data_IF_985568018392
#
_entry.id   IF_985568018392
#
_cell.length_a   1.000
_cell.length_b   1.000
_cell.length_c   1.000
_cell.angle_alpha   90.00
_cell.angle_beta   90.00
_cell.angle_gamma   90.00
#
_symmetry.space_group_name_H-M   'P 1'
#
loop_
_entity.id
_entity.type
_entity.pdbx_description
1 polymer ?
#
# COMPACT_ATOMS: atom_id res chain seq x y z
N UNK A 1 21.20 -2.46 8.96
CA UNK A 1 20.16 -2.64 7.86
C UNK A 1 19.59 -1.62 7.29
N UNK A 2 20.17 -1.26 6.15
CA UNK A 2 19.55 0.57 5.83
C UNK A 2 17.85 -0.04 5.03
N UNK A 3 17.26 0.75 6.31
CA UNK A 3 16.09 0.96 6.25
C UNK A 3 15.58 1.86 6.13
N UNK A 4 14.50 2.55 5.33
CA UNK A 4 13.71 3.84 5.25
C UNK A 4 12.39 3.43 5.77
N UNK A 5 11.96 4.26 6.73
CA UNK A 5 10.74 4.16 7.78
C UNK A 5 9.65 4.80 6.91
N UNK A 6 8.20 4.49 6.41
CA UNK A 6 6.97 4.70 5.94
C UNK A 6 6.19 4.22 6.83
N UNK A 7 4.86 4.85 6.18
CA UNK A 7 3.54 4.75 7.01
C UNK A 7 2.29 4.36 5.92
N UNK A 8 1.34 3.58 6.31
CA UNK A 8 0.60 3.51 5.40
C UNK A 8 -0.95 3.84 5.96
N UNK A 9 -1.85 4.79 5.30
CA UNK A 9 -3.17 5.50 5.83
C UNK A 9 -4.39 5.18 5.20
N UNK A 10 -5.46 5.50 5.94
CA UNK A 10 -6.26 5.67 5.42
C UNK A 10 -7.21 6.94 6.13
N UNK A 11 -8.49 7.15 6.01
CA UNK A 11 -9.48 8.33 6.44
C UNK A 11 -9.28 8.00 7.99
N UNK A 12 -8.86 6.81 8.30
CA UNK A 12 -8.80 6.35 9.92
C UNK A 12 -7.39 6.85 10.90
N UNK A 13 -6.75 8.00 10.07
CA UNK A 13 -5.65 8.50 10.02
C UNK A 13 -5.84 9.97 10.12
N UNK A 14 -5.40 10.63 11.36
CA UNK A 14 -6.35 12.14 11.62
C UNK A 14 -7.50 11.92 11.50
N UNK A 15 -7.96 10.96 12.45
CA UNK A 15 -9.67 10.96 12.53
C UNK A 15 -9.73 10.20 14.39
N UNK A 16 -10.30 10.59 14.88
CA UNK A 16 -10.78 10.23 16.04
C UNK A 16 -11.56 8.82 15.96
N UNK A 17 -11.00 7.75 17.11
CA UNK A 17 -11.82 6.33 16.95
C UNK A 17 -13.21 6.68 16.84
N UNK A 18 -14.14 7.54 16.99
CA UNK A 18 -15.18 7.53 17.62
C UNK A 18 -16.15 8.87 16.77
N UNK A 19 -15.61 9.87 16.36
CA UNK A 19 -16.40 11.05 15.26
C UNK A 19 -16.68 10.60 14.15
N UNK A 20 -17.80 10.64 13.76
CA UNK A 20 -18.85 10.56 12.48
C UNK A 20 -17.90 11.78 11.23
N UNK A 21 -17.33 12.63 11.29
CA UNK A 21 -17.39 13.64 10.89
C UNK A 21 -15.81 13.45 9.16
N UNK A 22 -14.83 12.66 9.23
CA UNK A 22 -13.97 12.55 8.49
C UNK A 22 -13.22 13.45 8.13
N UNK A 23 -13.17 14.12 9.58
CA UNK A 23 -11.89 15.57 9.69
C UNK A 23 -10.64 15.28 9.73
N UNK A 24 -9.76 15.82 8.72
CA UNK A 24 -8.28 15.15 9.13
C UNK A 24 -7.42 16.58 10.30
N UNK A 25 -6.74 16.05 11.11
CA UNK A 25 -6.16 16.40 12.33
C UNK A 25 -4.95 15.72 12.21
N UNK A 26 -3.98 15.60 11.10
CA UNK A 26 -3.02 14.70 10.70
C UNK A 26 -1.84 16.39 10.93
N UNK A 27 -0.74 16.67 11.92
CA UNK A 27 0.20 17.23 11.54
C UNK A 27 1.56 16.71 10.37
N UNK A 28 1.22 17.21 9.13
CA UNK A 28 1.96 16.75 8.25
C UNK A 28 3.33 16.85 8.49
N UNK A 29 3.94 18.06 8.92
CA UNK A 29 5.30 18.61 9.44
C UNK A 29 5.79 17.40 10.45
N UNK A 30 4.96 17.26 11.35
CA UNK A 30 5.66 16.51 12.35
C UNK A 30 5.84 15.06 12.29
N UNK A 31 5.51 14.55 11.02
CA UNK A 31 5.59 13.19 10.66
C UNK A 31 7.03 13.42 9.40
N UNK A 32 6.94 14.64 9.06
CA UNK A 32 8.11 14.77 8.09
C UNK A 32 9.76 14.69 9.20
N UNK A 33 9.56 16.04 10.09
CA UNK A 33 10.48 15.99 11.29
C UNK A 33 10.83 14.93 12.13
N UNK A 34 9.64 13.70 12.16
CA UNK A 34 9.97 12.22 12.91
C UNK A 34 10.69 11.54 11.96
N UNK A 35 11.41 12.01 10.35
CA UNK A 35 11.91 11.17 9.80
C UNK A 35 11.28 10.12 8.52
N UNK A 36 10.14 10.15 8.60
CA UNK A 36 9.41 9.38 7.62
C UNK A 36 9.78 9.98 5.64
N UNK A 37 9.84 9.14 5.46
CA UNK A 37 10.13 9.09 3.96
C UNK A 37 9.16 8.91 2.91
N UNK A 38 8.53 8.08 3.47
CA UNK A 38 7.19 7.69 2.45
C UNK A 38 5.73 7.61 2.66
N UNK A 39 4.86 7.44 2.23
CA UNK A 39 3.56 6.76 2.77
C UNK A 39 2.71 6.55 1.57
N UNK A 40 1.60 5.53 2.13
CA UNK A 40 0.79 4.79 1.15
C UNK A 40 -0.55 5.05 1.75
N UNK A 41 -1.36 5.56 0.54
CA UNK A 41 -2.74 6.05 0.72
C UNK A 41 -4.07 5.12 0.62
N UNK A 42 -4.85 5.28 1.38
CA UNK A 42 -5.86 4.47 0.58
C UNK A 42 -6.51 5.19 -0.19
N UNK A 43 -6.65 4.63 -1.82
CA UNK A 43 -7.92 5.66 -2.48
C UNK A 43 -9.16 4.91 -2.51
N UNK A 44 -8.48 3.63 -2.70
CA UNK A 44 -10.95 3.31 -2.49
C UNK A 44 -10.97 2.30 -1.28
N UNK A 45 -11.58 1.81 -1.11
CA UNK A 45 -12.42 0.35 -0.71
C UNK A 45 -13.50 -0.60 -2.09
N UNK A 46 -12.82 -1.61 -2.08
CA UNK A 46 -13.73 -2.06 -3.12
C UNK A 46 -14.25 -1.62 -4.19
N UNK A 47 -15.85 -1.67 -4.52
CA UNK A 47 -16.13 -1.18 -6.17
C UNK A 47 -16.76 0.58 -5.30
N UNK A 48 -17.10 1.22 -4.64
CA UNK A 48 -18.33 1.82 -4.65
C UNK A 48 -17.29 2.73 -3.05
N UNK A 49 -16.49 2.54 -2.91
CA UNK A 49 -16.06 3.67 -1.67
C UNK A 49 -14.93 4.43 -1.68
N UNK A 50 -14.90 5.42 -2.24
CA UNK A 50 -13.84 6.25 -2.17
C UNK A 50 -13.14 6.43 -0.89
N UNK A 51 -12.26 6.62 -0.76
CA UNK A 51 -11.72 7.00 0.72
C UNK A 51 -11.67 8.91 0.58
N UNK A 52 -12.84 9.33 1.67
CA UNK A 52 -13.30 10.71 2.09
C UNK A 52 -12.12 11.88 2.02
N UNK A 53 -10.94 10.84 2.88
CA UNK A 53 -9.65 11.68 3.34
C UNK A 53 -8.32 11.58 2.23
N UNK A 54 -8.57 10.66 1.18
CA UNK A 54 -7.93 10.42 0.66
C UNK A 54 -6.68 12.12 -0.65
N UNK A 55 -7.65 13.38 -0.96
CA UNK A 55 -6.91 13.87 -1.58
C UNK A 55 -6.46 14.57 -0.52
N UNK A 56 -7.01 14.98 0.79
CA UNK A 56 -6.45 15.67 2.07
C UNK A 56 -4.67 15.59 2.44
N UNK A 57 -4.88 14.05 2.68
CA UNK A 57 -3.77 12.78 2.99
C UNK A 57 -2.83 13.36 1.48
N UNK A 58 -3.16 12.81 0.12
CA UNK A 58 -2.28 13.13 -0.64
C UNK A 58 -1.77 14.68 -1.10
N UNK A 59 -2.43 15.81 -0.32
CA UNK A 59 -1.46 17.02 -0.77
C UNK A 59 -1.21 17.40 0.26
N UNK A 60 -1.45 17.24 1.72
CA UNK A 60 -0.58 17.23 2.82
C UNK A 60 0.60 16.61 3.18
N UNK A 61 0.76 15.28 2.67
CA UNK A 61 1.99 14.88 2.68
C UNK A 61 3.29 15.27 1.46
N UNK A 62 2.57 15.40 0.62
CA UNK A 62 3.01 16.09 -0.69
C UNK A 62 4.04 17.56 -0.23
N UNK A 63 3.09 18.48 0.71
CA UNK A 63 3.48 19.41 0.88
C UNK A 63 5.06 19.50 2.45
N UNK A 64 4.69 18.19 2.38
CA UNK A 64 6.11 17.85 3.66
C UNK A 64 7.24 17.49 2.62
N UNK A 65 6.98 17.04 1.50
CA UNK A 65 8.06 15.87 0.57
C UNK A 65 8.34 14.68 0.89
N UNK A 66 7.19 14.16 1.88
CA UNK A 66 7.11 12.28 1.18
C UNK A 66 6.58 12.31 -0.03
N UNK A 67 7.06 10.68 -0.38
CA UNK A 67 7.11 9.99 -1.08
C UNK A 67 5.26 9.17 -1.25
N UNK A 68 4.94 9.55 -2.16
CA UNK A 68 3.39 9.01 -1.90
C UNK A 68 3.18 7.69 -3.26
N UNK A 69 2.63 6.30 -2.40
CA UNK A 69 2.06 5.58 -3.34
C UNK A 69 0.11 5.62 -2.83
N UNK A 70 -0.15 5.61 -3.91
CA UNK A 70 -1.92 4.95 -3.48
C UNK A 70 -2.37 3.17 -3.52
N UNK A 71 -2.92 2.86 -2.84
CA UNK A 71 -3.59 1.88 -2.76
C UNK A 71 -5.19 1.96 -2.16
N UNK A 72 -5.47 0.45 -3.15
CA UNK A 72 -6.80 0.28 -3.29
C UNK A 72 -7.24 -1.12 -2.61
N UNK A 73 -7.73 -1.01 -1.27
CA UNK A 73 -8.58 -1.99 -0.76
C UNK A 73 -9.40 -3.44 -1.60
N UNK A 74 -8.74 -4.29 -2.15
CA UNK A 74 -9.74 -5.01 -2.81
C UNK A 74 -10.62 -5.40 -2.64
N UNK A 75 -12.26 -6.10 -3.07
CA UNK A 75 -12.79 -6.83 -2.79
C UNK A 75 -13.30 -7.92 -3.55
N UNK A 76 -12.59 -8.63 -4.23
CA UNK A 76 -12.59 -9.71 -5.33
C UNK A 76 -14.26 -10.61 -5.57
N UNK A 77 -14.77 -10.48 -4.64
CA UNK A 77 -16.39 -10.63 -5.03
C UNK A 77 -17.22 -9.51 -5.57
N UNK A 78 -17.11 -8.23 -5.18
CA UNK A 78 -17.17 -7.27 -6.36
C UNK A 78 -16.58 -7.11 -7.91
N UNK A 79 -17.57 -6.41 -8.78
CA UNK A 79 -17.07 -6.34 -10.41
C UNK A 79 -15.64 -5.63 -10.07
N UNK A 80 -14.94 -5.92 -11.15
CA UNK A 80 -13.65 -5.61 -11.43
C UNK A 80 -13.35 -4.25 -11.51
N UNK A 81 -14.23 -4.18 -12.95
CA UNK A 81 -14.12 -2.67 -13.52
C UNK A 81 -14.91 -1.69 -12.89
N UNK A 82 -15.29 -1.69 -11.90
CA UNK A 82 -15.65 -1.24 -10.79
C UNK A 82 -14.63 -0.20 -9.98
N UNK A 83 -14.23 -1.66 -9.63
CA UNK A 83 -12.83 -1.34 -8.35
C UNK A 83 -12.10 -0.61 -9.40
N UNK A 84 -11.29 -0.97 -10.79
CA UNK A 84 -11.02 -0.44 -11.33
C UNK A 84 -10.61 0.68 -11.87
N UNK A 85 -12.38 1.30 -11.84
CA UNK A 85 -13.08 2.94 -11.94
C UNK A 85 -12.66 3.19 -11.22
N UNK A 86 -12.92 3.32 -9.70
CA UNK A 86 -12.71 4.04 -8.52
C UNK A 86 -11.39 3.96 -8.37
N UNK A 87 -10.49 3.32 -8.40
CA UNK A 87 -9.01 3.56 -8.13
C UNK A 87 -8.25 4.77 -8.98
N UNK A 88 -8.72 4.59 -10.28
CA UNK A 88 -8.55 5.68 -11.39
C UNK A 88 -9.24 7.33 -11.20
N UNK A 89 -10.37 7.18 -10.87
CA UNK A 89 -11.42 8.17 -10.84
C UNK A 89 -10.88 9.11 -9.57
N UNK A 90 -10.11 8.35 -8.18
CA UNK A 90 -9.88 9.05 -6.88
C UNK A 90 -8.55 9.48 -7.15
N UNK A 91 -7.36 8.99 -7.73
CA UNK A 91 -6.65 9.39 -7.52
C UNK A 91 -6.28 10.38 -9.26
N UNK A 92 -5.51 11.68 -8.79
CA UNK A 92 -5.54 12.97 -9.84
C UNK A 92 -4.63 12.60 -10.95
N UNK A 93 -5.37 12.41 -12.24
CA UNK A 93 -4.32 12.15 -13.40
C UNK A 93 -3.00 13.11 -14.07
N UNK A 94 -3.70 14.15 -13.61
CA UNK A 94 -2.26 14.83 -13.52
C UNK A 94 -1.18 14.51 -12.17
N UNK A 95 -1.24 13.86 -10.98
CA UNK A 95 -0.78 13.84 -9.49
C UNK A 95 -0.60 12.02 -9.37
N UNK A 96 -0.52 11.24 -9.98
CA UNK A 96 -0.48 9.95 -9.66
C UNK A 96 0.38 9.24 -8.92
N UNK A 97 1.31 10.28 -7.94
CA UNK A 97 1.88 9.80 -7.23
C UNK A 97 3.38 9.35 -7.13
N UNK A 98 4.41 9.34 -6.59
CA UNK A 98 6.06 9.13 -6.80
C UNK A 98 6.13 7.09 -6.39
N UNK A 99 5.14 6.67 -5.66
CA UNK A 99 5.57 5.33 -5.92
C UNK A 99 4.40 4.37 -6.52
N UNK A 100 4.97 3.35 -6.87
CA UNK A 100 4.18 2.15 -7.61
C UNK A 100 2.80 1.79 -7.15
N UNK A 101 1.53 2.03 -7.24
CA UNK A 101 0.48 1.59 -6.62
C UNK A 101 0.41 0.55 -5.59
N UNK A 102 -0.38 0.33 -5.28
CA UNK A 102 -0.02 -1.12 -3.89
C UNK A 102 -1.73 -1.75 -4.74
N UNK A 103 -2.13 -2.92 -4.90
CA UNK A 103 -2.66 -3.87 -4.70
C UNK A 103 -3.33 -4.90 -3.64
N UNK A 104 -3.94 -3.86 -2.64
CA UNK A 104 -3.90 -4.64 -1.58
C UNK A 104 -4.63 -5.92 -1.31
N UNK A 105 -4.24 -7.04 -1.23
CA UNK A 105 -4.68 -8.49 -1.28
C UNK A 105 -5.35 -8.86 0.52
N UNK A 106 -6.34 -8.30 0.81
CA UNK A 106 -6.27 -9.00 2.04
C UNK A 106 -7.39 -9.58 2.67
N UNK A 107 -8.11 -10.25 3.22
CA UNK A 107 -9.55 -11.01 3.61
C UNK A 107 -10.49 -9.66 4.18
N UNK A 108 -11.26 -8.94 4.12
CA UNK A 108 -12.33 -8.47 4.96
C UNK A 108 -13.05 -9.60 5.13
N UNK A 109 -13.52 -9.75 6.80
CA UNK A 109 -13.90 -11.13 7.51
C UNK A 109 -15.13 -11.21 6.68
N UNK A 110 -16.21 -10.44 6.73
CA UNK A 110 -17.70 -10.73 6.24
C UNK A 110 -17.76 -10.88 4.80
N UNK A 111 -16.94 -11.00 3.97
CA UNK A 111 -17.19 -11.13 2.73
C UNK A 111 -16.96 -12.27 2.31
N UNK A 112 -17.65 -12.35 0.98
CA UNK A 112 -17.45 -14.19 0.51
C UNK A 112 -16.27 -14.51 -0.18
N UNK A 113 -15.75 -15.74 0.19
CA UNK A 113 -14.49 -15.82 0.06
C UNK A 113 -14.35 -16.38 -1.37
N UNK A 114 -13.35 -15.22 -1.99
CA UNK A 114 -13.09 -15.64 -3.55
C UNK A 114 -11.65 -16.07 -3.32
N UNK A 115 -10.82 -17.42 -3.92
CA UNK A 115 -10.04 -18.57 -3.89
C UNK A 115 -9.25 -18.89 -5.58
N UNK A 116 -8.27 -19.58 -5.65
CA UNK A 116 -8.02 -19.97 -6.60
C UNK A 116 -8.01 -19.47 -8.11
N UNK A 117 -8.89 -20.33 -8.67
CA UNK A 117 -8.53 -19.28 -10.32
C UNK A 117 -9.30 -18.08 -10.10
N UNK A 118 -10.84 -18.04 -9.44
CA UNK A 118 -11.74 -16.78 -9.94
C UNK A 118 -10.69 -15.58 -9.24
N UNK A 119 -9.87 -16.03 -8.11
CA UNK A 119 -9.11 -14.91 -7.82
C UNK A 119 -7.92 -14.56 -8.23
N UNK A 120 -7.08 -15.65 -8.89
CA UNK A 120 -5.92 -15.29 -9.89
C UNK A 120 -6.64 -14.41 -11.07
N UNK A 121 -7.37 -14.82 -11.82
CA UNK A 121 -7.85 -14.14 -12.84
C UNK A 121 -8.54 -12.49 -12.49
N UNK A 122 -9.22 -12.61 -11.50
CA UNK A 122 -9.54 -11.22 -10.78
C UNK A 122 -8.61 -10.12 -10.68
N UNK A 123 -7.87 -10.76 -10.13
CA UNK A 123 -6.29 -10.04 -9.77
C UNK A 123 -5.42 -9.51 -10.92
N UNK A 124 -5.19 -10.43 -11.60
CA UNK A 124 -4.63 -10.25 -13.08
C UNK A 124 -5.33 -9.19 -14.03
N UNK A 125 -6.85 -9.19 -14.11
CA UNK A 125 -7.71 -8.17 -14.73
C UNK A 125 -7.36 -7.44 -13.85
N UNK A 126 -7.61 -6.84 -13.01
CA UNK A 126 -7.86 -5.61 -11.68
C UNK A 126 -6.62 -4.63 -12.03
N UNK A 127 -5.19 -5.66 -12.05
CA UNK A 127 -4.15 -4.85 -12.17
C UNK A 127 -4.03 -4.57 -13.47
N UNK A 128 -3.72 -5.20 -14.95
CA UNK A 128 -3.90 -4.77 -16.38
C UNK A 128 -4.57 -3.61 -16.10
N UNK A 129 -5.81 -3.39 -15.57
CA UNK A 129 -6.64 -2.34 -15.87
C UNK A 129 -6.51 -0.89 -15.85
N UNK A 130 -5.49 -0.90 -13.93
CA UNK A 130 -5.30 0.01 -13.53
C UNK A 130 -3.89 0.30 -14.41
N UNK A 131 -3.12 -0.65 -14.55
CA UNK A 131 -1.76 -0.32 -15.40
C UNK A 131 -1.91 0.71 -16.59
N UNK A 132 -3.13 -0.28 -17.62
CA UNK A 132 -3.61 -0.01 -18.67
C UNK A 132 -3.91 1.77 -18.51
N UNK A 133 -4.33 2.15 -17.66
CA UNK A 133 -4.39 3.46 -18.02
C UNK A 133 -3.31 4.42 -17.21
N UNK A 134 -2.42 4.17 -16.21
CA UNK A 134 -1.10 4.99 -15.40
C UNK A 134 0.09 4.73 -15.67
N UNK A 135 0.38 3.35 -16.83
CA UNK A 135 1.34 3.32 -17.32
C UNK A 135 2.49 2.92 -16.58
N UNK A 136 2.24 2.26 -15.02
CA UNK A 136 2.99 2.09 -13.88
C UNK A 136 2.53 0.78 -13.69
N UNK A 137 3.25 -0.25 -13.60
CA UNK A 137 3.51 -1.50 -13.10
C UNK A 137 2.46 -1.25 -11.34
N UNK A 138 1.93 -2.07 -10.57
CA UNK A 138 1.11 -2.09 -9.63
C UNK A 138 1.92 -3.46 -8.40
N UNK A 139 2.73 -2.85 -7.56
CA UNK A 139 3.16 -3.99 -6.34
C UNK A 139 2.24 -4.16 -5.42
N UNK A 140 2.43 -5.22 -5.14
CA UNK A 140 1.14 -6.24 -4.34
C UNK A 140 1.20 -6.08 -2.64
N UNK A 141 0.35 -5.79 -1.91
CA UNK A 141 0.37 -5.87 -0.99
C UNK A 141 -0.35 -7.45 -0.46
N UNK A 142 0.39 -8.44 0.63
CA UNK A 142 -0.33 -9.27 1.16
C UNK A 142 0.35 -9.81 2.16
N UNK A 143 -0.03 -10.70 2.83
CA UNK A 143 0.31 -11.11 3.95
C UNK A 143 0.38 -13.14 3.11
N UNK A 144 2.16 -13.81 4.21
CA UNK A 144 1.39 -14.93 3.58
C UNK A 144 0.72 -16.20 3.58
N UNK A 145 -0.03 -15.71 4.63
CA UNK A 145 -1.11 -16.74 4.46
C UNK A 145 -2.25 -16.16 4.13
N UNK A 146 -2.65 -15.39 3.13
CA UNK A 146 -3.47 -15.22 2.69
C UNK A 146 -3.66 -15.33 1.32
N UNK A 147 -1.72 -15.06 0.90
CA UNK A 147 -1.41 -15.66 -0.51
C UNK A 147 -1.24 -17.16 -0.83
N UNK A 148 -0.90 -17.98 0.52
CA UNK A 148 -0.82 -19.15 0.18
C UNK A 148 -2.29 -20.06 0.36
N UNK A 149 -3.36 -19.28 1.09
CA UNK A 149 -4.36 -20.32 1.26
C UNK A 149 -5.26 -19.76 0.10
N UNK A 150 -5.25 -18.70 -0.30
CA UNK A 150 -6.10 -18.06 -1.80
C UNK A 150 -5.71 -17.62 -2.81
N UNK A 151 -4.52 -18.08 -3.58
CA UNK A 151 -3.76 -17.42 -4.54
C UNK A 151 -3.14 -18.93 -5.27
N UNK A 152 -3.89 -19.80 -4.92
CA UNK A 152 -3.05 -21.55 -5.15
C UNK A 152 -4.27 -21.91 -5.87
N UNK A 153 -3.64 -22.49 -7.45
CA UNK A 153 -4.13 -23.12 -8.72
C UNK A 153 -4.04 -24.74 -9.20
N UNK A 154 -4.04 -25.55 -8.97
CA UNK A 154 -3.79 -26.85 -9.47
C UNK A 154 -1.84 -27.16 -8.56
N UNK A 155 -1.67 -26.51 -7.16
CA UNK A 155 -0.76 -26.52 -6.75
C UNK A 155 0.44 -25.22 -6.74
N UNK A 156 -0.16 -24.46 -8.30
CA UNK A 156 0.79 -23.31 -8.23
C UNK A 156 0.63 -22.20 -7.86
N UNK A 157 1.30 -20.87 -8.09
CA UNK A 157 0.71 -19.62 -7.59
C UNK A 157 0.86 -18.75 -8.64
N UNK A 158 0.26 -18.14 -9.48
CA UNK A 158 -0.06 -17.12 -10.31
C UNK A 158 1.54 -16.41 -11.04
N UNK A 159 1.59 -16.32 -12.43
CA UNK A 159 2.87 -15.97 -12.41
C UNK A 159 3.17 -14.47 -12.97
N UNK A 160 1.85 -13.93 -12.74
CA UNK A 160 1.95 -12.33 -12.79
C UNK A 160 2.81 -11.45 -11.29
N UNK A 161 3.04 -12.36 -10.50
CA UNK A 161 4.10 -12.22 -9.17
C UNK A 161 5.62 -11.76 -9.59
N UNK A 162 5.87 -12.62 -10.44
CA UNK A 162 7.11 -12.13 -10.86
C UNK A 162 7.81 -10.83 -11.22
N UNK A 163 7.36 -10.09 -11.86
CA UNK A 163 6.87 -8.65 -12.07
C UNK A 163 6.37 -7.23 -11.45
N UNK A 164 6.33 -8.19 -10.25
CA UNK A 164 5.56 -7.08 -9.16
C UNK A 164 7.11 -7.09 -7.79
N UNK A 165 6.49 -5.81 -7.52
CA UNK A 165 7.35 -5.81 -5.93
C UNK A 165 6.36 -6.38 -4.45
N UNK A 166 6.62 -6.87 -3.51
CA UNK A 166 6.10 -7.24 -2.63
C UNK A 166 6.07 -5.86 -1.30
N UNK A 167 4.88 -5.57 -1.30
CA UNK A 167 4.52 -4.80 0.03
C UNK A 167 4.13 -6.21 0.99
N UNK A 168 5.26 -6.74 1.62
CA UNK A 168 4.68 -7.79 2.97
C UNK A 168 3.96 -7.30 4.25
N UNK A 169 2.77 -7.72 4.52
CA UNK A 169 2.24 -7.82 5.62
C UNK A 169 2.24 -8.68 6.77
N UNK A 170 3.32 -8.09 7.95
CA UNK A 170 3.74 -9.33 8.58
C UNK A 170 4.25 -8.89 10.11
N UNK A 171 3.31 -8.96 11.24
CA UNK A 171 3.51 -8.40 12.57
C UNK A 171 4.48 -8.66 13.61
N UNK A 172 5.73 -8.90 13.79
CA UNK A 172 6.30 -9.28 14.70
C UNK A 172 6.20 -9.04 16.41
N UNK A 173 6.10 -9.58 17.16
CA UNK A 173 6.44 -9.28 18.79
C UNK A 173 7.75 -9.08 18.96
N UNK A 174 7.90 -7.81 19.84
CA UNK A 174 8.88 -7.15 19.53
C UNK A 174 10.05 -6.21 18.73
N UNK A 175 10.99 -6.53 18.79
CA UNK A 175 11.76 -5.51 18.08
C UNK A 175 11.61 -6.28 16.59
N UNK A 176 11.09 -5.40 15.62
CA UNK A 176 11.49 -5.93 14.27
C UNK A 176 12.76 -6.18 13.47
N UNK A 177 13.26 -7.41 12.98
CA UNK A 177 14.50 -7.41 12.57
C UNK A 177 14.54 -8.01 11.23
N UNK A 178 13.56 -8.99 10.88
CA UNK A 178 13.24 -9.51 9.46
C UNK A 178 11.98 -10.02 9.87
N UNK A 179 11.21 -10.26 8.31
CA UNK A 179 10.28 -11.03 8.38
C UNK A 179 11.18 -12.51 8.49
N UNK A 180 9.65 -12.93 9.01
CA UNK A 180 9.90 -15.12 9.17
C UNK A 180 9.50 -15.54 8.61
N UNK A 181 8.16 -15.31 7.98
CA UNK A 181 7.47 -15.86 6.89
C UNK A 181 7.35 -15.35 5.21
N UNK A 182 7.61 -15.37 4.51
CA UNK A 182 7.31 -14.98 3.07
C UNK A 182 5.92 -15.90 2.51
N UNK A 183 5.16 -15.21 1.65
CA UNK A 183 4.77 -15.77 1.01
C UNK A 183 5.03 -16.68 0.12
N UNK A 184 4.82 -17.88 -0.45
CA UNK A 184 5.77 -18.70 -1.66
C UNK A 184 5.52 -18.12 -2.67
N UNK A 185 7.37 -18.55 -3.31
CA UNK A 185 7.15 -17.97 -4.62
C UNK A 185 8.21 -16.77 -4.11
N UNK A 186 8.15 -15.90 -3.58
CA UNK A 186 8.66 -14.55 -3.34
C UNK A 186 10.12 -14.32 -2.63
N UNK A 187 10.97 -15.92 -2.54
CA UNK A 187 11.93 -15.76 -2.03
C UNK A 187 12.88 -14.83 -1.20
N UNK A 188 12.52 -14.31 0.15
CA UNK A 188 12.55 -13.26 0.42
C UNK A 188 12.71 -11.58 -0.12
N UNK A 189 12.48 -11.54 -0.71
CA UNK A 189 11.88 -10.45 -2.30
C UNK A 189 11.14 -9.82 -2.31
N UNK A 190 11.32 -8.76 -0.79
CA UNK A 190 10.02 -7.99 -0.26
C UNK A 190 11.09 -6.69 -0.85
N UNK A 191 9.69 -5.52 -0.85
CA UNK A 191 10.35 -4.14 -1.26
C UNK A 191 9.96 -3.28 0.41
N UNK A 192 8.67 -3.58 0.25
CA UNK A 192 7.95 -2.95 1.71
C UNK A 192 7.36 -3.94 3.12
N UNK A 193 8.20 -3.99 4.07
CA UNK A 193 7.64 -4.52 5.05
C UNK A 193 6.77 -3.94 6.35
N UNK A 194 4.97 -4.09 6.24
CA UNK A 194 4.53 -3.54 7.23
C UNK A 194 4.61 -4.25 8.33
N UNK A 195 5.24 -3.77 9.57
CA UNK A 195 5.28 -4.61 10.63
C UNK A 195 4.64 -4.19 12.01
N UNK A 196 4.13 -3.43 12.06
CA UNK A 196 2.76 -2.80 13.17
C UNK A 196 1.77 -1.89 11.88
N UNK A 197 0.51 -2.39 12.81
CA UNK A 197 -0.44 -1.98 12.25
C UNK A 197 -1.43 -1.41 13.57
N UNK A 198 -2.23 -1.07 12.92
CA UNK A 198 -3.57 0.19 14.22
C UNK A 198 -2.71 0.65 15.04
N UNK A 199 -1.87 1.55 14.95
CA UNK A 199 -0.96 2.56 15.81
C UNK A 199 -0.89 3.50 15.77
N UNK A 200 -0.97 4.34 16.72
CA UNK A 200 -1.40 6.21 17.16
C UNK A 200 0.67 6.34 16.73
N UNK A 201 0.76 7.62 16.30
CA UNK A 201 2.21 7.67 16.05
C UNK A 201 1.71 9.70 16.50
N UNK A 202 2.84 10.37 17.36
CA UNK A 202 3.08 11.34 17.18
C UNK A 202 2.65 12.30 15.70
N UNK A 203 1.63 13.10 16.27
CA UNK A 203 1.47 13.53 14.45
C UNK A 203 0.06 13.05 14.05
N UNK A 204 -0.19 11.94 14.36
CA UNK A 204 -1.12 11.39 13.55
C UNK A 204 -2.56 10.91 14.56
N UNK A 205 -3.29 11.22 14.44
CA UNK A 205 -4.63 10.82 15.46
C UNK A 205 -5.29 9.66 15.04
N UNK A 206 -5.76 8.71 15.38
CA UNK A 206 -6.04 7.76 15.40
C UNK A 206 -5.41 6.31 14.42
N UNK A 207 -5.95 5.95 13.68
CA UNK A 207 -5.36 4.37 13.32
C UNK A 207 -4.24 4.91 12.11
N UNK A 208 -3.04 4.72 12.27
CA UNK A 208 -1.97 4.11 10.77
C UNK A 208 -1.15 2.68 11.14
N UNK A 209 -0.53 2.43 10.15
CA UNK A 209 0.40 1.54 10.35
C UNK A 209 1.80 1.50 9.72
N UNK A 210 2.53 1.68 10.47
CA UNK A 210 3.92 1.23 10.01
C UNK A 210 4.98 0.13 9.08
N UNK A 211 5.87 0.80 8.01
CA UNK A 211 6.36 -0.34 7.00
C UNK A 211 8.04 0.58 7.45
N UNK A 212 8.60 -0.51 6.75
CA UNK A 212 10.10 -0.31 6.04
C UNK A 212 10.16 -0.39 4.49
N UNK A 213 10.54 0.15 3.89
CA UNK A 213 11.26 -0.13 2.78
C UNK A 213 12.56 -0.99 2.73
N UNK A 214 12.72 -1.81 1.77
CA UNK A 214 13.91 -2.48 2.04
C UNK A 214 15.08 -1.94 1.15
N UNK A 215 15.90 -1.01 1.84
CA UNK A 215 16.93 -0.39 1.62
C UNK A 215 17.09 1.07 1.81
N UNK A 216 18.11 1.70 1.41
CA UNK A 216 18.37 3.01 1.73
C UNK A 216 17.82 3.85 1.30
N UNK A 217 18.19 5.23 1.17
CA UNK A 217 16.98 6.35 0.72
C UNK A 217 17.41 6.64 -0.61
N UNK A 218 18.38 6.83 -0.97
CA UNK A 218 18.83 6.82 -2.19
C UNK A 218 18.19 5.55 -3.13
N UNK A 219 17.84 4.24 -2.74
CA UNK A 219 17.67 3.66 -3.69
C UNK A 219 15.69 3.29 -3.92
N UNK A 220 15.41 4.05 -2.10
CA UNK A 220 13.99 3.99 -2.67
C UNK A 220 13.68 5.61 -3.59
N UNK A 221 14.62 6.83 -3.73
CA UNK A 221 13.94 7.56 -4.32
C UNK A 221 14.71 7.21 -6.12
N UNK A 222 15.51 6.26 -6.48
CA UNK A 222 15.39 5.56 -7.92
C UNK A 222 14.22 4.43 -8.06
N UNK A 223 13.72 3.81 -6.78
CA UNK A 223 12.70 2.72 -6.82
C UNK A 223 11.34 3.93 -7.20
N UNK A 224 11.13 5.00 -6.80
CA UNK A 224 10.16 6.15 -6.99
C UNK A 224 10.75 7.15 -8.25
N UNK A 225 11.21 6.49 -9.07
CA UNK A 225 11.95 6.93 -9.89
C UNK A 225 12.32 8.67 -9.92
N UNK A 226 12.62 9.36 -8.82
CA UNK A 226 12.84 10.76 -8.51
C UNK A 226 14.64 11.03 -8.91
N UNK A 227 14.61 11.78 -8.78
CA UNK A 227 16.67 12.50 -8.86
C UNK A 227 17.04 11.90 -7.51
N UNK A 228 18.18 11.52 -7.75
CA UNK A 228 19.25 11.04 -6.77
C UNK A 228 20.11 11.77 -6.55
N UNK A 229 20.16 12.87 -5.28
CA UNK A 229 20.58 13.87 -5.21
C UNK A 229 22.20 13.65 -5.33
N UNK A 230 23.13 14.33 -6.07
CA UNK A 230 24.84 13.80 -5.60
C UNK A 230 25.36 14.56 -4.48
N UNK A 231 25.89 13.41 -3.75
CA UNK A 231 26.63 13.51 -2.59
C UNK A 231 27.58 14.76 -2.49
N UNK A 232 26.86 15.95 -1.92
CA UNK A 232 28.03 17.41 -1.65
C UNK A 232 28.81 16.45 -0.70
N UNK A 233 30.24 16.37 -1.41
CA UNK A 233 31.55 16.02 -1.01
C UNK A 233 32.16 16.62 0.41
#
# INVERSE_FOLDING_TARGET
>A
MNRISGLDVSKYAGTWKGGNNWEDTTDYQKIADAGYKFVYIRAAYGADYPDPLFLQHWNGYKEVGLLRGAYHFCRAHQPVDDQISIMVDTVPEDDRGELPPWYDLERYRLDPVVKGKPLVDFSEAYMLGVESVWGSYMDVYVNAWFWQENLRVNFQYPKWYETRGLALAQWPYGIPTNPWKMPVGWNDDWVWWQYRGDITIDGIEGACDLGFFNGTYPELLAYAGQPIPSDSH
#
